data_IF_105057151689
#
_entry.id   IF_105057151689
#
_cell.length_a   1.000
_cell.length_b   1.000
_cell.length_c   1.000
_cell.angle_alpha   90.00
_cell.angle_beta   90.00
_cell.angle_gamma   90.00
#
_symmetry.space_group_name_H-M   'P 1'
#
loop_
_entity.id
_entity.type
_entity.pdbx_description
1 polymer ?
#
# COMPACT_ATOMS: atom_id res chain seq x y z
N UNK A 1 -6.54 -8.81 -1.24
CA UNK A 1 -7.24 -9.04 -0.41
C UNK A 1 -7.77 -7.72 0.45
N UNK A 2 -8.68 -7.69 0.49
CA UNK A 2 -9.83 -6.50 1.05
C UNK A 2 -10.24 -7.13 2.62
N UNK A 3 -9.50 -6.20 3.52
CA UNK A 3 -9.59 -6.25 5.28
C UNK A 3 -11.01 -5.94 5.47
N UNK A 4 -11.98 -7.26 6.42
CA UNK A 4 -13.04 -6.06 7.47
C UNK A 4 -12.74 -4.90 8.48
N UNK A 5 -13.23 -4.19 8.45
CA UNK A 5 -13.03 -2.71 9.37
C UNK A 5 -13.64 -2.65 10.34
N UNK A 6 -13.33 -2.27 11.62
CA UNK A 6 -13.93 -1.58 12.22
C UNK A 6 -13.58 -0.27 12.82
N UNK A 7 -14.48 0.48 13.23
CA UNK A 7 -13.49 2.01 13.96
C UNK A 7 -12.11 2.00 13.40
N UNK A 8 -12.18 2.14 12.40
CA UNK A 8 -10.70 1.68 11.34
C UNK A 8 -9.71 0.96 11.60
N UNK A 9 -9.72 -0.02 12.60
CA UNK A 9 -9.37 -1.15 12.71
C UNK A 9 -9.19 -1.95 11.92
N UNK A 10 -8.43 -3.12 11.05
CA UNK A 10 -8.79 -4.19 10.64
C UNK A 10 -8.87 -5.61 11.47
N UNK A 11 -9.77 -6.58 11.21
CA UNK A 11 -10.27 -7.28 11.79
C UNK A 11 -9.37 -8.67 10.81
N UNK A 12 -9.71 -9.44 11.82
CA UNK A 12 -8.85 -11.10 11.13
C UNK A 12 -10.16 -11.13 10.06
N UNK A 13 -11.09 -10.74 9.79
CA UNK A 13 -12.16 -11.03 8.72
C UNK A 13 -11.62 -10.60 7.14
N UNK A 14 -11.15 -11.57 6.41
CA UNK A 14 -10.56 -10.90 5.34
C UNK A 14 -11.64 -11.31 3.63
N UNK A 15 -12.06 -10.78 2.41
CA UNK A 15 -12.39 -10.82 1.94
C UNK A 15 -11.26 -10.69 0.70
N UNK A 16 -11.36 -12.12 -0.39
CA UNK A 16 -10.29 -11.99 -1.54
C UNK A 16 -11.53 -12.13 -2.44
N UNK A 17 -10.76 -11.55 -3.60
CA UNK A 17 -10.74 -10.95 -5.33
C UNK A 17 -9.70 -12.06 -5.88
N UNK A 18 -10.21 -12.40 -6.96
CA UNK A 18 -9.54 -12.66 -8.06
C UNK A 18 -9.04 -11.81 -8.27
N UNK A 19 -8.06 -11.51 -9.74
CA UNK A 19 -7.69 -10.35 -10.25
C UNK A 19 -8.81 -9.75 -11.42
N UNK A 20 -9.57 -11.19 -12.42
CA UNK A 20 -10.29 -10.96 -12.85
C UNK A 20 -11.39 -10.21 -12.20
N UNK A 21 -12.07 -10.49 -11.01
CA UNK A 21 -13.07 -10.19 -10.54
C UNK A 21 -12.49 -8.82 -9.90
N UNK A 22 -11.40 -8.63 -9.53
CA UNK A 22 -11.22 -7.53 -9.24
C UNK A 22 -11.63 -6.34 -10.41
N UNK A 23 -10.77 -6.21 -11.43
CA UNK A 23 -10.65 -5.73 -13.23
C UNK A 23 -12.23 -5.50 -12.90
N UNK A 24 -12.96 -6.45 -13.18
CA UNK A 24 -14.28 -6.71 -13.97
C UNK A 24 -15.17 -5.70 -12.91
N UNK A 25 -15.10 -5.77 -11.89
CA UNK A 25 -15.77 -4.35 -10.91
C UNK A 25 -15.15 -2.96 -11.05
N UNK A 26 -14.03 -2.80 -11.55
CA UNK A 26 -13.48 -1.60 -12.00
C UNK A 26 -12.53 -1.10 -10.88
N UNK A 27 -12.08 -2.15 -10.76
CA UNK A 27 -10.41 -1.76 -9.25
C UNK A 27 -11.13 -1.07 -7.84
N UNK A 28 -11.99 -2.06 -7.44
CA UNK A 28 -12.23 -1.03 -6.17
C UNK A 28 -11.14 -1.24 -5.12
N UNK A 29 -11.42 -0.14 -4.82
CA UNK A 29 -10.26 -0.08 -3.49
C UNK A 29 -11.26 -0.28 -1.82
N UNK A 30 -12.81 -0.33 -2.05
CA UNK A 30 -13.73 -0.57 -1.32
C UNK A 30 -14.76 -1.50 -1.15
N UNK A 31 -15.10 -2.78 -0.75
CA UNK A 31 -16.39 -3.30 -0.87
C UNK A 31 -17.04 -2.96 0.34
N UNK A 32 -18.33 -2.31 0.18
CA UNK A 32 -19.31 -2.20 0.89
C UNK A 32 -20.48 -3.16 0.83
N UNK A 33 -20.69 -3.55 2.21
CA UNK A 33 -22.20 -4.39 2.24
C UNK A 33 -23.30 -3.48 3.08
N UNK A 34 -24.18 -4.13 3.60
CA UNK A 34 -25.16 -3.81 4.45
C UNK A 34 -24.71 -3.12 5.77
N UNK A 35 -24.02 -4.12 6.29
CA UNK A 35 -23.71 -4.18 7.32
C UNK A 35 -21.79 -4.46 7.66
N UNK A 36 -20.71 -3.66 6.53
CA UNK A 36 -19.85 -4.45 6.51
C UNK A 36 -19.11 -3.83 5.85
N UNK A 37 -18.06 -2.66 5.85
CA UNK A 37 -16.77 -2.69 4.66
C UNK A 37 -15.72 -3.39 4.54
N UNK A 38 -15.24 -3.30 3.85
CA UNK A 38 -14.13 -4.18 3.64
C UNK A 38 -12.97 -3.14 2.68
N UNK A 39 -11.85 -2.79 3.17
CA UNK A 39 -10.79 -1.66 2.39
C UNK A 39 -9.87 -3.16 1.89
N UNK A 40 -9.59 -2.24 0.89
CA UNK A 40 -7.76 -3.25 0.07
C UNK A 40 -6.48 -2.33 0.90
N UNK A 41 -6.46 -1.10 1.26
CA UNK A 41 -5.72 0.10 1.89
C UNK A 41 -6.63 0.88 2.73
N UNK A 42 -5.73 1.29 4.10
CA UNK A 42 -6.08 2.19 4.62
C UNK A 42 -4.58 2.96 5.23
N UNK A 43 -3.90 3.62 4.80
CA UNK A 43 -2.40 3.99 5.35
C UNK A 43 -2.44 4.79 6.32
N UNK A 44 -3.85 5.15 6.49
CA UNK A 44 -3.54 6.72 7.88
C UNK A 44 -4.12 5.64 9.24
N UNK A 45 -4.49 4.42 8.97
CA UNK A 45 -5.20 3.51 9.92
C UNK A 45 -3.62 2.23 9.92
N UNK A 46 -3.00 2.00 9.27
CA UNK A 46 -1.88 1.32 8.79
C UNK A 46 -2.57 -0.19 8.19
N UNK A 47 -3.35 -0.31 7.40
CA UNK A 47 -3.98 -1.31 6.49
C UNK A 47 -3.26 -0.65 5.29
N UNK A 48 -2.26 -2.06 4.93
CA UNK A 48 -1.99 -1.87 3.76
C UNK A 48 -2.32 -2.69 2.51
N UNK A 49 -1.96 -2.45 1.05
CA UNK A 49 -2.57 -4.03 0.00
C UNK A 49 -1.65 -5.01 0.14
N UNK A 50 -2.72 -5.76 0.30
CA UNK A 50 -1.86 -6.96 -0.13
C UNK A 50 -2.58 -8.17 -1.43
N UNK A 51 -1.41 -8.73 -2.09
CA UNK A 51 -2.08 -9.73 -3.05
C UNK A 51 -1.21 -11.10 -2.55
N UNK A 52 -2.14 -12.01 -3.00
CA UNK A 52 -1.71 -13.66 -2.83
C UNK A 52 -1.46 -13.95 -4.12
N UNK A 53 -0.24 -14.69 -4.34
CA UNK A 53 -0.42 -15.30 -5.12
C UNK A 53 -0.27 -16.75 -4.99
N UNK A 54 -0.68 -17.91 -5.59
CA UNK A 54 -0.66 -18.99 -5.93
C UNK A 54 -0.15 -20.18 -6.93
N UNK A 55 0.67 -20.79 -6.97
CA UNK A 55 1.09 -21.73 -7.71
C UNK A 55 1.34 -22.67 -7.99
N UNK A 56 0.93 -23.55 -7.78
CA UNK A 56 0.55 -25.30 -7.47
C UNK A 56 0.79 -25.49 -6.32
N UNK A 57 2.24 -25.92 -4.80
CA UNK A 57 1.86 -25.98 -3.59
C UNK A 57 2.47 -24.50 -3.02
N UNK A 58 2.68 -23.53 -3.63
CA UNK A 58 3.93 -22.80 -3.28
C UNK A 58 2.69 -20.93 -3.08
N UNK A 59 2.75 -20.65 -2.07
CA UNK A 59 1.89 -19.36 -1.73
C UNK A 59 2.83 -18.29 -1.28
N UNK A 60 2.65 -17.23 -2.46
CA UNK A 60 3.10 -15.77 -2.03
C UNK A 60 2.62 -14.31 -1.36
N UNK A 61 2.81 -13.66 -0.46
CA UNK A 61 2.31 -12.33 -0.47
C UNK A 61 2.86 -11.46 -0.47
N UNK A 62 2.72 -9.99 -0.98
CA UNK A 62 2.81 -9.69 -1.59
C UNK A 62 2.31 -7.95 -0.92
N UNK A 63 2.80 -7.39 -0.07
CA UNK A 63 2.36 -5.98 -0.19
C UNK A 63 2.68 -4.83 -1.12
N UNK A 64 1.73 -3.37 -1.35
CA UNK A 64 2.08 -2.58 -2.06
C UNK A 64 2.80 -1.62 -1.26
N UNK A 65 3.88 -1.42 -1.18
CA UNK A 65 4.22 -0.37 -0.94
C UNK A 65 4.54 1.34 -1.57
N UNK A 66 3.27 2.30 -1.71
CA UNK A 66 3.00 3.32 -2.63
C UNK A 66 4.70 4.44 -2.49
N UNK A 67 4.95 4.98 -3.51
CA UNK A 67 6.05 5.84 -4.01
C UNK A 67 5.89 6.99 -2.92
N UNK A 68 7.18 7.28 -2.06
CA UNK A 68 6.90 8.03 -0.55
C UNK A 68 8.12 8.73 -0.69
N UNK A 69 8.12 10.07 0.32
CA UNK A 69 9.57 10.76 0.59
C UNK A 69 9.61 10.40 1.95
N UNK A 70 10.45 11.14 2.55
CA UNK A 70 10.36 11.06 4.20
C UNK A 70 11.27 12.21 4.56
N UNK A 71 10.94 12.76 5.60
CA UNK A 71 11.95 14.21 6.13
C UNK A 71 12.95 13.65 6.62
N UNK A 72 13.96 14.70 6.29
CA UNK A 72 15.28 14.29 6.43
C UNK A 72 15.74 15.31 7.43
N UNK A 73 14.89 16.28 7.99
CA UNK A 73 15.59 17.93 8.42
C UNK A 73 15.95 17.62 9.64
N UNK A 74 15.79 16.70 10.67
CA UNK A 74 16.14 16.51 11.97
C UNK A 74 15.19 17.14 12.73
N UNK A 75 14.09 17.75 12.64
CA UNK A 75 13.46 18.70 13.30
C UNK A 75 12.18 17.98 14.04
N UNK A 76 11.77 16.09 13.76
CA UNK A 76 10.61 15.77 14.20
C UNK A 76 11.77 14.46 14.94
N UNK A 77 10.97 14.33 16.07
CA UNK A 77 11.45 12.82 16.78
C UNK A 77 11.17 11.78 15.95
N UNK A 78 9.68 11.54 15.66
CA UNK A 78 9.31 10.87 14.17
C UNK A 78 9.51 11.20 13.14
N UNK A 79 9.96 9.52 12.29
CA UNK A 79 9.97 10.09 10.31
C UNK A 79 8.58 10.27 9.89
N UNK A 80 8.90 11.65 9.76
CA UNK A 80 7.24 11.67 8.90
C UNK A 80 7.49 11.37 6.94
N UNK A 81 6.40 10.99 6.62
CA UNK A 81 6.35 10.05 5.27
C UNK A 81 5.30 10.74 4.82
N UNK A 82 5.22 11.16 3.62
CA UNK A 82 4.77 12.09 2.17
C UNK A 82 4.49 10.85 0.80
N UNK A 83 3.41 10.63 0.86
CA UNK A 83 3.37 9.77 -0.95
C UNK A 83 3.23 11.01 -1.74
N UNK A 84 3.98 10.60 -2.93
CA UNK A 84 4.86 11.67 -3.91
C UNK A 84 4.27 10.84 -5.41
N UNK A 85 4.15 11.71 -6.52
CA UNK A 85 4.09 11.61 -8.13
C UNK A 85 5.42 10.95 -8.39
N UNK A 86 5.05 10.33 -9.95
CA UNK A 86 6.71 10.10 -10.46
C UNK A 86 7.56 11.31 -10.92
N UNK A 87 6.87 12.10 -10.36
CA UNK A 87 7.57 13.82 -10.68
C UNK A 87 8.22 14.31 -9.59
N UNK A 88 7.99 13.36 -8.25
CA UNK A 88 8.58 13.35 -6.92
C UNK A 88 7.76 14.92 -6.37
N UNK A 89 6.82 15.03 -6.43
CA UNK A 89 5.84 16.38 -5.76
C UNK A 89 5.03 15.84 -5.08
N UNK A 90 4.44 16.17 -3.42
CA UNK A 90 3.31 15.77 -3.16
C UNK A 90 1.98 15.08 -3.86
N UNK A 91 1.58 13.99 -3.46
CA UNK A 91 0.71 13.66 -4.17
C UNK A 91 -0.69 14.41 -4.04
N UNK A 92 -0.91 15.17 -3.54
CA UNK A 92 -2.12 16.14 -3.26
C UNK A 92 -1.18 17.63 -2.78
N UNK A 93 -0.65 17.94 -3.30
CA UNK A 93 0.37 19.24 -3.36
C UNK A 93 0.90 19.20 -4.90
N UNK A 94 1.66 20.25 -4.99
CA UNK A 94 2.40 21.07 -5.81
C UNK A 94 3.86 20.26 -6.28
N UNK A 95 4.58 20.56 -5.31
CA UNK A 95 5.91 20.78 -5.12
C UNK A 95 6.16 19.21 -4.07
N UNK A 96 7.99 18.94 -3.99
CA UNK A 96 8.09 18.38 -2.95
C UNK A 96 8.65 19.34 -1.54
N UNK A 97 8.08 19.14 -0.29
CA UNK A 97 8.37 20.18 1.08
C UNK A 97 9.72 19.74 0.93
N UNK A 98 10.54 21.17 1.60
CA UNK A 98 11.79 21.38 1.69
C UNK A 98 12.09 20.41 2.95
N UNK A 99 13.16 19.96 3.13
CA UNK A 99 13.60 19.12 4.10
C UNK A 99 12.85 17.47 3.60
N UNK A 100 12.53 16.94 2.50
CA UNK A 100 11.92 15.80 2.34
C UNK A 100 12.68 14.92 1.29
N UNK A 101 13.13 14.00 1.01
CA UNK A 101 13.96 13.04 0.33
C UNK A 101 12.86 11.84 -0.16
N UNK A 102 12.94 11.81 -1.92
CA UNK A 102 12.55 10.96 -1.92
C UNK A 102 13.04 9.56 -1.54
N UNK A 103 12.17 7.94 -1.56
CA UNK A 103 13.05 7.00 -1.18
C UNK A 103 14.07 6.49 -2.06
N UNK A 104 15.40 5.64 -1.80
CA UNK A 104 16.21 5.43 -2.31
C UNK A 104 15.63 4.60 -3.81
N UNK A 105 14.94 3.62 -3.47
CA UNK A 105 14.20 2.62 -4.14
C UNK A 105 13.34 3.44 -5.51
N UNK A 106 13.23 4.54 -5.34
CA UNK A 106 12.39 5.26 -6.17
C UNK A 106 13.14 6.49 -7.27
N UNK A 107 14.67 6.55 -6.53
CA UNK A 107 15.30 7.29 -7.68
C UNK A 107 15.63 6.56 -8.98
N UNK A 108 15.41 7.71 -10.12
CA UNK A 108 15.82 7.15 -11.09
C UNK A 108 14.71 6.29 -12.03
N UNK A 109 14.18 5.81 -11.24
CA UNK A 109 12.78 5.73 -12.39
C UNK A 109 11.27 6.03 -12.18
N UNK A 110 10.41 6.14 -12.26
CA UNK A 110 8.93 6.79 -12.33
C UNK A 110 7.69 5.35 -11.87
N UNK A 111 8.34 4.80 -11.12
CA UNK A 111 7.57 3.78 -10.69
C UNK A 111 6.34 4.42 -9.10
N UNK A 112 5.27 4.31 -9.54
CA UNK A 112 4.28 4.69 -8.22
C UNK A 112 4.32 3.74 -7.12
N UNK A 113 5.17 3.01 -7.06
CA UNK A 113 5.06 2.06 -5.81
C UNK A 113 5.93 0.40 -6.43
N UNK A 114 5.71 -0.29 -5.05
CA UNK A 114 6.72 -1.77 -5.37
C UNK A 114 6.13 -2.38 -4.36
N UNK A 115 6.52 -3.47 -4.60
CA UNK A 115 5.80 -4.78 -3.98
C UNK A 115 6.55 -5.47 -3.31
N UNK A 116 6.43 -5.61 -2.27
CA UNK A 116 7.78 -6.24 -1.49
C UNK A 116 7.13 -7.63 -0.74
N UNK A 117 8.32 -8.53 -0.70
CA UNK A 117 8.05 -9.98 -0.30
C UNK A 117 7.25 -9.72 1.66
N UNK A 118 5.74 -9.93 1.81
CA UNK A 118 4.37 -9.73 3.23
C UNK A 118 5.99 -10.98 4.00
N UNK A 119 6.48 -12.15 3.96
CA UNK A 119 6.98 -13.07 4.60
C UNK A 119 8.09 -13.36 3.75
N UNK A 120 9.52 -13.75 4.68
CA UNK A 120 10.57 -14.41 4.53
C UNK A 120 10.49 -15.42 3.74
N UNK A 121 10.92 -15.16 2.02
CA UNK A 121 11.17 -15.93 0.94
C UNK A 121 11.32 -17.30 1.62
N UNK A 122 10.97 -18.84 1.71
CA UNK A 122 11.71 -19.84 2.12
C UNK A 122 12.77 -20.58 0.74
N UNK A 123 13.58 -20.75 1.33
CA UNK A 123 14.57 -21.52 0.12
C UNK A 123 14.40 -22.95 0.40
N UNK A 124 13.99 -23.50 -0.68
CA UNK A 124 13.09 -24.65 -1.02
C UNK A 124 15.28 -25.18 -1.66
#
# INVERSE_FOLDING_TARGET
>A
MFYKVNDGQATEETKTLTVEEWEKKGRPSEIKSWFTTYVLFDYKNNIWANIKVEKNDGVTWWTWIPRYAYNESGTTTDTDVIFVTTDNKQLNGSELPSGYSVAGSFINNQDMGIWVSKYEPSSN
#
